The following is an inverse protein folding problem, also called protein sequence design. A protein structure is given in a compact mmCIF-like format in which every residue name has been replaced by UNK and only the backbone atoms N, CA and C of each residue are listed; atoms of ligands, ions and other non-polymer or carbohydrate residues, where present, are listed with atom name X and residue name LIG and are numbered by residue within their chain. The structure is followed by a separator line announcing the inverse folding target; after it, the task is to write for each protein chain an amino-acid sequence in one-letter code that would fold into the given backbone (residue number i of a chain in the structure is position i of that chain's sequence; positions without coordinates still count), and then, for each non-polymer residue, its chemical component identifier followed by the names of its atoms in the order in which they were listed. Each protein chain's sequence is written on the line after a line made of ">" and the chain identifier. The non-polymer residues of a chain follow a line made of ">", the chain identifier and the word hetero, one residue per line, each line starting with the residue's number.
data_IF_094678525214
#
_entry.id   IF_094678525214
#
_cell.length_a   1.000
_cell.length_b   1.000
_cell.length_c   1.000
_cell.angle_alpha   90.00
_cell.angle_beta   90.00
_cell.angle_gamma   90.00
#
_symmetry.space_group_name_H-M   'P 1'
#
loop_
_entity.id
_entity.type
_entity.pdbx_description
1 polymer ?
#
# COMPACT_ATOMS: atom_id res chain seq x y z
N UNK A 1 -74.25 81.44 -22.28
CA UNK A 1 -74.55 79.76 -23.17
C UNK A 1 -73.30 79.10 -22.05
N UNK A 2 -73.89 78.41 -20.64
CA UNK A 2 -72.60 77.71 -19.70
C UNK A 2 -73.06 76.71 -20.10
N UNK A 3 -72.30 75.43 -20.73
CA UNK A 3 -72.47 74.35 -20.87
C UNK A 3 -72.12 73.97 -19.33
N UNK A 4 -73.22 72.80 -18.65
CA UNK A 4 -72.91 72.00 -17.78
C UNK A 4 -71.87 71.09 -18.08
N UNK A 5 -70.86 71.58 -16.64
CA UNK A 5 -69.78 70.23 -16.31
C UNK A 5 -70.04 69.41 -15.98
N UNK A 6 -69.82 68.33 -17.25
CA UNK A 6 -70.09 66.84 -16.67
C UNK A 6 -69.10 66.26 -15.46
N UNK A 7 -69.44 65.91 -14.50
CA UNK A 7 -68.23 65.16 -13.54
C UNK A 7 -68.76 63.85 -13.51
N UNK A 8 -66.89 63.64 -13.73
CA UNK A 8 -66.60 61.59 -14.44
C UNK A 8 -66.22 61.50 -12.49
N UNK A 9 -67.39 60.45 -12.65
CA UNK A 9 -67.48 59.47 -11.42
C UNK A 9 -66.23 58.71 -11.08
N UNK A 10 -65.40 58.38 -12.32
CA UNK A 10 -64.00 57.50 -11.99
C UNK A 10 -63.38 57.70 -13.24
N UNK A 11 -62.02 57.78 -12.83
CA UNK A 11 -61.07 57.97 -14.03
C UNK A 11 -60.20 57.12 -13.88
N UNK A 12 -59.31 56.40 -14.95
CA UNK A 12 -58.57 55.70 -14.76
C UNK A 12 -56.87 56.57 -15.14
N UNK A 13 -55.53 56.20 -14.61
CA UNK A 13 -54.25 57.02 -15.10
C UNK A 13 -53.55 56.30 -14.60
N UNK A 14 -52.91 55.63 -15.57
CA UNK A 14 -51.48 54.85 -15.06
C UNK A 14 -51.70 53.41 -14.46
N UNK A 15 -53.22 53.07 -14.43
CA UNK A 15 -53.53 51.62 -14.06
C UNK A 15 -54.10 52.22 -12.51
N UNK A 16 -53.74 53.32 -12.17
CA UNK A 16 -54.71 53.54 -10.39
C UNK A 16 -56.02 54.37 -10.89
N UNK A 17 -57.12 53.97 -10.14
CA UNK A 17 -58.46 54.35 -10.60
C UNK A 17 -58.27 55.42 -9.67
N UNK A 18 -59.45 57.01 -10.39
CA UNK A 18 -59.37 58.12 -9.27
C UNK A 18 -60.55 58.47 -9.64
N UNK A 19 -61.51 57.77 -8.35
CA UNK A 19 -63.02 57.98 -8.10
C UNK A 19 -63.44 58.81 -7.95
N UNK A 20 -64.47 59.86 -7.36
CA UNK A 20 -65.10 60.88 -6.86
C UNK A 20 -65.60 60.80 -5.85
N UNK A 21 -65.67 59.24 -5.64
CA UNK A 21 -66.03 58.81 -3.75
C UNK A 21 -65.04 59.17 -3.17
N UNK A 22 -63.77 59.28 -3.42
CA UNK A 22 -62.40 59.72 -2.69
C UNK A 22 -61.82 58.28 -1.95
N UNK A 23 -62.47 57.10 -2.44
CA UNK A 23 -62.16 55.60 -2.19
C UNK A 23 -60.56 55.86 -2.22
N UNK A 24 -59.57 56.54 -2.00
CA UNK A 24 -58.57 56.70 -2.11
C UNK A 24 -57.76 55.43 -1.24
N UNK A 25 -58.09 55.17 0.15
CA UNK A 25 -57.15 54.14 0.98
C UNK A 25 -57.20 52.43 0.52
N UNK A 26 -58.26 51.86 0.06
CA UNK A 26 -57.92 51.02 -0.40
C UNK A 26 -57.13 50.83 -1.82
N UNK A 27 -57.05 51.73 -2.52
CA UNK A 27 -56.30 51.31 -3.83
C UNK A 27 -54.93 51.78 -3.26
N UNK A 28 -54.47 52.46 -1.81
CA UNK A 28 -52.97 53.10 -1.64
C UNK A 28 -52.68 51.37 -1.19
N UNK A 29 -53.54 51.16 -0.45
CA UNK A 29 -53.16 49.65 0.26
C UNK A 29 -52.97 48.68 -0.27
N UNK A 30 -53.65 48.48 -1.81
CA UNK A 30 -53.63 47.51 -2.57
C UNK A 30 -52.38 47.56 -2.90
N UNK A 31 -51.60 49.33 -3.73
CA UNK A 31 -50.34 49.56 -3.90
C UNK A 31 -49.04 48.75 -2.99
N UNK A 32 -49.61 49.49 -1.79
CA UNK A 32 -48.48 48.94 -0.86
C UNK A 32 -48.13 47.45 -0.71
N UNK A 33 -49.15 46.77 -0.51
CA UNK A 33 -49.36 45.63 -0.64
C UNK A 33 -48.70 44.88 -1.04
N UNK A 34 -49.20 45.32 -2.92
CA UNK A 34 -48.09 44.91 -4.01
C UNK A 34 -46.38 45.44 -4.07
N UNK A 35 -46.14 46.27 -3.23
CA UNK A 35 -44.62 46.82 -3.11
C UNK A 35 -44.34 45.60 -2.45
N UNK A 36 -44.76 45.82 -0.78
CA UNK A 36 -44.32 44.67 -0.21
C UNK A 36 -43.83 43.31 -0.37
N UNK A 37 -44.82 43.16 -1.00
CA UNK A 37 -43.96 41.91 -1.44
C UNK A 37 -43.51 41.39 -2.39
N UNK A 38 -43.50 42.56 -3.50
CA UNK A 38 -41.90 42.59 -4.02
C UNK A 38 -40.54 42.76 -3.36
N UNK A 39 -40.83 43.27 -2.02
CA UNK A 39 -39.77 43.66 -1.39
C UNK A 39 -39.21 42.47 -0.99
N UNK A 40 -40.37 41.79 -0.36
CA UNK A 40 -39.92 40.53 0.05
C UNK A 40 -38.92 39.76 -0.11
N UNK A 41 -39.65 39.57 -1.54
CA UNK A 41 -38.83 38.45 -2.54
C UNK A 41 -37.32 38.51 -2.68
N UNK A 42 -37.23 40.29 -2.60
CA UNK A 42 -35.94 40.84 -3.03
C UNK A 42 -35.01 40.41 -1.29
N UNK A 43 -35.63 40.70 -0.23
CA UNK A 43 -34.89 40.74 1.19
C UNK A 43 -34.75 38.84 1.22
N UNK A 44 -35.54 38.02 0.55
CA UNK A 44 -35.01 36.41 0.68
C UNK A 44 -34.04 36.57 0.09
N UNK A 45 -34.13 36.97 -1.75
CA UNK A 45 -33.05 36.51 -2.60
C UNK A 45 -31.26 37.25 -1.86
N UNK A 46 -30.94 38.48 -1.29
CA UNK A 46 -30.51 38.94 -0.55
C UNK A 46 -29.93 38.03 0.85
N UNK A 47 -30.75 37.34 1.34
CA UNK A 47 -30.48 36.21 2.40
C UNK A 47 -29.45 35.31 2.11
N UNK A 48 -30.53 34.49 0.74
CA UNK A 48 -30.00 33.70 0.17
C UNK A 48 -27.96 33.87 -0.49
N UNK A 49 -28.35 34.78 -1.27
CA UNK A 49 -27.34 35.12 -1.87
C UNK A 49 -25.74 35.67 -0.43
N UNK A 50 -26.05 35.97 0.40
CA UNK A 50 -25.67 36.32 1.42
C UNK A 50 -24.84 35.00 2.07
N UNK A 51 -25.73 33.83 2.85
CA UNK A 51 -25.86 32.64 3.06
C UNK A 51 -25.00 31.89 1.92
N UNK A 52 -25.26 32.05 1.05
CA UNK A 52 -24.13 31.46 0.06
C UNK A 52 -22.86 31.80 -0.76
N UNK A 53 -22.66 32.93 -0.11
CA UNK A 53 -21.35 33.36 -0.19
C UNK A 53 -20.37 33.07 0.86
N UNK A 54 -20.89 33.10 2.48
CA UNK A 54 -20.24 32.93 3.25
C UNK A 54 -20.00 31.71 3.04
N UNK A 55 -21.10 30.70 3.04
CA UNK A 55 -20.64 29.70 2.76
C UNK A 55 -19.46 28.87 1.76
N UNK A 56 -19.40 29.54 0.70
CA UNK A 56 -18.50 29.37 -0.02
C UNK A 56 -16.96 29.49 0.34
N UNK A 57 -17.19 31.31 0.79
CA UNK A 57 -15.76 31.45 1.44
C UNK A 57 -15.00 30.78 2.49
N UNK A 58 -16.02 29.90 3.38
CA UNK A 58 -16.04 29.22 4.50
C UNK A 58 -15.85 27.91 3.77
N UNK A 59 -15.72 27.00 3.10
CA UNK A 59 -15.55 25.89 2.31
C UNK A 59 -14.08 26.31 1.83
N UNK A 60 -13.60 27.32 1.18
CA UNK A 60 -12.64 27.33 0.69
C UNK A 60 -11.82 27.70 1.41
N UNK A 61 -11.70 28.39 2.86
CA UNK A 61 -10.96 28.99 3.52
C UNK A 61 -10.84 27.34 4.23
N UNK A 62 -11.61 26.84 5.16
CA UNK A 62 -11.62 25.51 6.17
C UNK A 62 -10.71 24.45 5.13
N UNK A 63 -10.73 24.64 3.43
CA UNK A 63 -10.30 23.68 2.80
C UNK A 63 -8.88 23.58 3.35
N UNK A 64 -8.16 25.01 2.65
CA UNK A 64 -7.09 25.22 2.57
C UNK A 64 -6.11 25.59 3.43
N UNK A 65 -6.74 25.38 4.61
CA UNK A 65 -6.30 25.64 5.83
C UNK A 65 -6.49 24.14 6.71
N UNK A 66 -7.33 23.46 6.43
CA UNK A 66 -7.46 21.61 6.72
C UNK A 66 -6.29 20.85 5.59
N UNK A 67 -6.03 21.51 4.27
CA UNK A 67 -5.38 20.83 3.56
C UNK A 67 -4.03 20.65 3.65
N UNK A 68 -3.66 22.41 3.96
CA UNK A 68 -2.31 22.75 4.38
C UNK A 68 -1.94 22.11 5.57
N UNK A 69 -2.45 22.21 7.20
CA UNK A 69 -2.36 21.68 8.06
C UNK A 69 -2.31 19.77 7.95
N UNK A 70 -2.68 19.56 7.08
CA UNK A 70 -2.89 17.98 7.28
C UNK A 70 -1.22 17.34 6.31
N UNK A 71 -0.82 18.29 5.16
CA UNK A 71 0.21 18.55 4.62
C UNK A 71 1.52 18.00 5.23
N UNK A 72 1.34 19.27 6.25
CA UNK A 72 2.04 19.56 6.94
C UNK A 72 2.52 18.76 8.26
N UNK A 73 1.53 17.98 8.88
CA UNK A 73 1.59 17.24 9.73
C UNK A 73 2.05 15.91 9.02
N UNK A 74 1.62 15.40 7.86
CA UNK A 74 1.81 13.91 7.14
C UNK A 74 3.59 14.20 6.44
N UNK A 75 4.27 15.53 6.20
CA UNK A 75 5.36 15.12 5.55
C UNK A 75 6.44 15.43 6.98
N UNK A 76 6.00 16.30 8.14
CA UNK A 76 6.64 16.61 9.68
C UNK A 76 6.85 14.86 9.82
N UNK A 77 5.58 14.06 10.03
CA UNK A 77 5.65 13.06 10.34
C UNK A 77 6.92 12.12 9.83
N UNK A 78 6.27 11.98 8.24
CA UNK A 78 7.24 11.00 7.59
C UNK A 78 8.86 11.87 7.21
N UNK A 79 9.26 12.74 7.25
CA UNK A 79 10.46 12.73 7.46
C UNK A 79 11.03 12.55 8.63
N UNK A 80 10.46 13.10 10.10
CA UNK A 80 10.73 12.28 11.44
C UNK A 80 11.13 11.09 11.73
N UNK A 81 9.83 10.16 11.00
CA UNK A 81 9.94 8.61 10.77
C UNK A 81 11.12 8.45 10.21
N UNK A 82 11.25 9.03 8.74
CA UNK A 82 12.91 7.97 8.07
C UNK A 82 14.04 8.67 8.59
N UNK A 83 13.95 9.99 9.13
CA UNK A 83 15.13 10.26 10.00
C UNK A 83 15.53 9.23 11.34
N UNK A 84 14.59 9.21 11.85
CA UNK A 84 14.83 8.06 13.00
C UNK A 84 15.45 7.06 12.51
N UNK A 85 14.83 6.31 11.00
CA UNK A 85 15.03 4.76 10.97
C UNK A 85 16.25 4.77 9.79
N UNK A 86 16.52 6.09 9.33
CA UNK A 86 17.99 6.37 8.61
C UNK A 86 19.19 6.38 9.74
N UNK A 87 18.58 7.25 10.82
CA UNK A 87 19.27 7.67 11.59
C UNK A 87 20.10 5.97 13.08
N UNK A 88 19.07 5.41 13.12
CA UNK A 88 19.25 4.03 13.48
C UNK A 88 19.75 3.39 12.44
N UNK A 89 21.46 3.69 12.32
CA UNK A 89 22.15 2.39 11.12
C UNK A 89 21.85 1.36 10.92
N UNK A 90 21.66 1.24 9.40
CA UNK A 90 21.04 0.14 8.31
C UNK A 90 22.42 -0.97 9.22
N UNK A 91 21.70 -2.29 9.51
CA UNK A 91 22.27 -3.27 10.57
C UNK A 91 23.75 -3.52 9.63
N UNK A 92 24.21 -2.73 8.70
CA UNK A 92 25.87 -3.41 7.98
C UNK A 92 26.61 -3.37 8.83
N UNK A 93 26.46 -2.31 9.85
CA UNK A 93 27.72 -2.68 11.28
C UNK A 93 27.80 -3.52 11.81
N UNK A 94 26.48 -4.33 12.48
CA UNK A 94 26.61 -5.40 12.65
C UNK A 94 26.77 -6.95 12.24
N UNK A 95 25.71 -6.54 11.25
CA UNK A 95 25.85 -8.05 10.03
C UNK A 95 27.68 -8.26 9.63
N UNK A 96 28.35 -6.52 8.96
CA UNK A 96 29.96 -6.63 8.61
C UNK A 96 30.76 -7.41 9.97
N UNK A 97 30.36 -6.64 11.16
CA UNK A 97 30.96 -7.19 12.47
C UNK A 97 30.65 -8.70 12.31
N UNK A 98 29.62 -8.99 12.49
CA UNK A 98 29.19 -10.72 12.72
C UNK A 98 29.78 -11.75 11.63
N UNK A 99 29.90 -10.92 10.25
CA UNK A 99 30.68 -11.39 8.97
C UNK A 99 31.87 -11.39 8.94
N UNK A 100 32.94 -10.77 9.63
CA UNK A 100 34.12 -10.09 9.48
C UNK A 100 34.77 -11.36 10.92
N UNK A 101 33.93 -11.47 11.93
CA UNK A 101 34.05 -12.23 12.89
C UNK A 101 34.09 -14.16 12.73
N UNK A 102 33.10 -14.30 12.19
CA UNK A 102 32.29 -15.45 12.10
C UNK A 102 33.76 -15.82 10.53
N UNK A 103 34.15 -15.66 9.68
CA UNK A 103 35.04 -15.70 8.72
C UNK A 103 36.43 -15.79 9.16
N UNK A 104 36.98 -15.08 10.31
CA UNK A 104 38.26 -15.16 11.04
C UNK A 104 37.69 -16.40 11.96
N UNK A 105 36.92 -16.45 12.58
CA UNK A 105 37.13 -17.49 12.85
C UNK A 105 36.32 -18.95 12.30
N UNK A 106 36.35 -19.13 11.13
CA UNK A 106 36.18 -20.21 10.36
C UNK A 106 37.80 -20.67 9.65
N UNK A 107 38.36 -19.25 9.07
CA UNK A 107 40.00 -19.94 8.73
C UNK A 107 40.45 -19.97 9.81
N UNK A 108 40.85 -19.53 11.06
CA UNK A 108 41.38 -20.42 12.66
C UNK A 108 41.00 -21.57 12.30
N UNK A 109 39.76 -22.20 12.25
CA UNK A 109 39.06 -23.33 12.81
C UNK A 109 39.84 -24.57 11.68
N UNK A 110 39.70 -23.67 10.00
CA UNK A 110 40.39 -24.84 8.83
C UNK A 110 42.19 -25.40 9.05
N UNK A 111 42.52 -23.69 9.68
CA UNK A 111 44.07 -23.89 9.93
C UNK A 111 44.48 -24.37 11.06
N UNK A 112 43.75 -24.79 12.38
CA UNK A 112 43.80 -25.91 13.48
C UNK A 112 43.31 -27.35 12.96
N UNK A 113 42.03 -27.49 12.01
CA UNK A 113 41.63 -28.70 11.41
C UNK A 113 42.72 -29.18 10.76
N UNK A 114 43.36 -28.72 9.72
CA UNK A 114 44.26 -28.72 9.00
C UNK A 114 45.73 -29.15 9.56
N UNK A 115 46.05 -28.42 10.37
CA UNK A 115 47.16 -28.64 11.33
C UNK A 115 47.08 -29.73 11.90
N UNK A 116 46.27 -30.35 12.23
CA UNK A 116 45.76 -31.31 13.59
C UNK A 116 45.34 -33.01 12.68
N UNK A 117 44.97 -32.57 11.08
CA UNK A 117 45.05 -33.45 10.33
C UNK A 117 46.42 -34.38 9.92
N UNK A 118 47.14 -33.29 9.22
CA UNK A 118 48.33 -33.44 8.80
C UNK A 118 49.03 -34.00 9.82
N UNK A 119 48.99 -33.34 11.29
CA UNK A 119 49.86 -34.39 12.37
C UNK A 119 49.48 -35.62 12.58
N UNK A 120 47.89 -35.91 12.32
CA UNK A 120 47.15 -37.36 12.67
C UNK A 120 48.17 -38.35 11.52
N UNK A 121 48.64 -37.80 10.31
CA UNK A 121 48.58 -38.58 8.86
C UNK A 121 50.16 -38.87 8.76
N UNK A 122 50.88 -37.82 9.43
CA UNK A 122 52.59 -38.01 9.95
C UNK A 122 53.02 -38.98 10.53
N UNK A 123 52.09 -39.56 11.62
CA UNK A 123 52.53 -39.94 12.63
C UNK A 123 52.07 -41.90 12.38
N UNK A 124 51.15 -42.00 11.61
CA UNK A 124 51.02 -43.17 10.95
C UNK A 124 52.05 -44.11 10.63
N UNK A 125 52.50 -45.81 11.16
CA UNK A 125 53.66 -46.45 10.61
C UNK A 125 53.47 -46.73 9.41
N UNK A 126 54.07 -47.08 8.61
CA UNK A 126 53.76 -47.66 7.04
C UNK A 126 53.18 -49.25 7.84
N UNK A 127 51.98 -49.31 6.25
CA UNK A 127 51.75 -50.90 7.02
C UNK A 127 52.39 -51.52 6.86
N UNK A 128 52.07 -52.99 7.68
CA UNK A 128 53.44 -53.93 8.18
C UNK A 128 53.24 -54.61 6.56
N UNK A 129 54.64 -55.15 6.63
CA UNK A 129 54.70 -56.16 5.50
C UNK A 129 54.09 -57.17 5.87
N UNK A 130 53.33 -58.14 4.46
CA UNK A 130 53.05 -59.03 4.21
C UNK A 130 53.22 -60.72 5.32
N UNK A 131 52.70 -60.93 6.30
CA UNK A 131 53.31 -62.54 6.22
C UNK A 131 54.16 -62.96 5.38
N UNK A 132 55.35 -63.51 5.79
CA UNK A 132 56.12 -64.61 4.60
C UNK A 132 55.12 -65.88 4.38
N UNK A 133 54.99 -66.30 3.12
CA UNK A 133 54.51 -67.25 3.09
C UNK A 133 54.71 -69.04 3.30
N UNK A 134 53.20 -69.88 3.87
CA UNK A 134 53.95 -70.86 4.07
C UNK A 134 54.20 -71.76 3.48
N UNK A 135 54.80 -73.26 3.36
CA UNK A 135 55.88 -73.85 2.70
C UNK A 135 55.27 -74.12 1.54
N UNK A 136 56.00 -74.34 0.21
CA UNK A 136 55.23 -74.41 -0.82
C UNK A 136 54.47 -76.26 -0.77
N UNK A 137 52.99 -76.28 -0.59
CA UNK A 137 52.56 -78.01 -0.94
C UNK A 137 52.98 -78.57 -2.09
N UNK A 138 52.84 -79.69 -2.01
CA UNK A 138 53.93 -80.68 -3.26
C UNK A 138 53.13 -80.60 -4.60
N UNK A 139 53.74 -80.73 -5.29
CA UNK A 139 52.97 -80.63 -7.02
C UNK A 139 51.55 -81.28 -7.38
N UNK A 140 50.93 -80.80 -7.50
CA UNK A 140 49.23 -81.58 -7.88
C UNK A 140 49.01 -81.48 -9.12
N UNK A 141 48.30 -82.32 -9.75
CA UNK A 141 48.49 -83.07 -11.10
C UNK A 141 48.03 -81.96 -11.93
N UNK A 142 47.98 -82.37 -13.74
CA UNK A 142 47.87 -81.33 -14.26
C UNK A 142 46.30 -81.57 -14.86
N UNK A 143 45.92 -80.37 -15.52
CA UNK A 143 44.47 -80.30 -15.55
C UNK A 143 43.93 -80.50 -16.29
N UNK A 144 42.09 -80.56 -16.06
CA UNK A 144 41.24 -80.76 -16.98
C UNK A 144 40.41 -79.30 -17.56
N UNK A 145 40.07 -79.46 -19.20
CA UNK A 145 39.84 -78.49 -19.44
C UNK A 145 38.78 -77.82 -19.19
N UNK A 146 38.07 -76.80 -20.44
CA UNK A 146 37.14 -75.63 -19.38
C UNK A 146 35.80 -74.98 -20.04
N UNK A 147 35.12 -74.79 -19.22
CA UNK A 147 33.91 -74.77 -20.45
C UNK A 147 33.55 -72.99 -20.33
N UNK A 148 33.37 -72.13 -21.36
CA UNK A 148 32.69 -70.85 -21.75
C UNK A 148 31.66 -70.30 -21.87
N UNK A 149 31.84 -69.38 -21.99
CA UNK A 149 30.90 -68.00 -21.22
C UNK A 149 29.62 -68.06 -21.17
N UNK A 150 28.65 -67.12 -20.13
CA UNK A 150 27.63 -66.50 -20.75
C UNK A 150 27.68 -65.09 -19.00
N UNK A 151 27.09 -64.19 -19.58
CA UNK A 151 26.17 -63.22 -20.43
C UNK A 151 25.12 -62.98 -19.54
N UNK A 152 24.78 -61.75 -19.79
CA UNK A 152 23.65 -60.75 -19.75
C UNK A 152 23.06 -60.24 -18.02
N UNK A 153 22.86 -59.01 -18.61
CA UNK A 153 22.08 -58.03 -18.54
C UNK A 153 21.32 -57.82 -17.48
N UNK A 154 20.66 -56.69 -16.47
CA UNK A 154 19.99 -55.51 -16.82
C UNK A 154 19.69 -54.52 -15.47
N UNK A 155 19.70 -53.04 -15.70
CA UNK A 155 19.19 -52.32 -14.48
C UNK A 155 17.63 -51.70 -14.53
N UNK A 156 17.34 -51.19 -13.78
CA UNK A 156 15.75 -50.59 -13.16
C UNK A 156 16.02 -49.51 -12.43
N UNK A 157 15.32 -48.83 -11.73
CA UNK A 157 14.62 -47.78 -12.72
C UNK A 157 13.36 -47.00 -11.71
N UNK A 158 13.58 -45.75 -12.05
CA UNK A 158 11.80 -44.69 -11.42
C UNK A 158 11.72 -44.48 -9.59
N UNK A 159 10.76 -43.47 -9.25
CA UNK A 159 10.29 -42.55 -9.98
C UNK A 159 10.00 -41.19 -8.61
N UNK A 160 9.18 -40.17 -9.14
CA UNK A 160 8.66 -38.97 -8.54
C UNK A 160 7.35 -39.02 -8.55
N UNK A 161 6.70 -38.17 -7.47
CA UNK A 161 5.30 -37.79 -7.15
C UNK A 161 5.13 -36.22 -6.64
N UNK A 162 4.71 -35.43 -7.13
CA UNK A 162 3.81 -34.21 -6.87
C UNK A 162 2.93 -34.13 -5.22
N UNK A 163 3.00 -33.43 -4.65
CA UNK A 163 1.74 -32.56 -4.14
C UNK A 163 1.42 -31.17 -4.53
N UNK A 164 0.34 -30.93 -5.31
CA UNK A 164 -0.48 -30.01 -5.52
C UNK A 164 -1.46 -30.13 -4.68
N UNK A 165 -1.97 -29.56 -3.57
CA UNK A 165 -3.78 -29.60 -2.73
C UNK A 165 -3.43 -28.85 -1.93
N UNK A 166 -4.66 -27.87 -1.28
CA UNK A 166 -4.48 -27.18 -0.15
C UNK A 166 -3.95 -25.51 -0.19
N UNK A 167 -4.98 -25.35 -1.12
CA UNK A 167 -5.34 -23.57 -0.31
C UNK A 167 -6.32 -22.62 -1.34
N UNK A 168 -7.29 -23.57 -2.08
CA UNK A 168 -8.71 -22.91 -2.30
C UNK A 168 -9.51 -22.87 -1.47
N UNK A 169 -9.44 -22.42 -0.33
CA UNK A 169 -10.74 -22.47 0.40
C UNK A 169 -10.65 -21.21 1.23
N UNK A 170 -10.63 -19.57 0.31
CA UNK A 170 -11.28 -18.62 1.12
C UNK A 170 -12.85 -18.73 1.36
N UNK A 171 -12.98 -17.46 2.31
CA UNK A 171 -14.74 -17.50 2.27
C UNK A 171 -14.95 -18.35 3.53
N UNK A 172 -15.03 -18.23 4.76
CA UNK A 172 -16.29 -17.47 5.63
C UNK A 172 -15.87 -16.89 6.97
#
# INVERSE_FOLDING_TARGET
>A
MDSPITSVESFRFLGTTITQDLKWEPTISSLIKKAQQRMYFLRQLRKAKLQFYTAIIESILTSSITSSITSSISSSITSSITSSITSSSPPHHLLHHLLHHLHHHLLITSSITSSITSSITSSSPPPSPPPSPPPSPPPSPPPSPPPSPCGSLEPQSGTNRDYSALCALQRK
#
